data_IF_689049198229
#
_entry.id   IF_689049198229
#
_cell.length_a   1.000
_cell.length_b   1.000
_cell.length_c   1.000
_cell.angle_alpha   90.00
_cell.angle_beta   90.00
_cell.angle_gamma   90.00
#
_symmetry.space_group_name_H-M   'P 1'
#
loop_
_entity.id
_entity.type
_entity.pdbx_description
1 polymer ?
#
# COMPACT_ATOMS: atom_id res chain seq x y z
N UNK A 1 15.21 -23.53 -22.01
CA UNK A 1 15.46 -22.85 -23.34
C UNK A 1 14.31 -23.60 -24.20
N UNK A 2 13.57 -22.52 -23.58
CA UNK A 2 11.81 -22.71 -24.51
C UNK A 2 11.31 -21.72 -24.58
N UNK A 3 11.36 -21.30 -25.97
CA UNK A 3 10.22 -20.19 -26.55
C UNK A 3 9.23 -19.05 -25.47
N UNK A 4 9.67 -17.82 -25.70
CA UNK A 4 9.34 -16.42 -25.56
C UNK A 4 7.98 -16.33 -26.48
N UNK A 5 7.26 -16.68 -26.72
CA UNK A 5 6.09 -15.92 -27.46
C UNK A 5 5.28 -14.69 -27.64
N UNK A 6 5.79 -13.76 -28.55
CA UNK A 6 6.00 -12.80 -28.28
C UNK A 6 4.86 -12.11 -29.75
N UNK A 7 3.12 -12.41 -28.91
CA UNK A 7 2.37 -11.29 -30.16
C UNK A 7 1.75 -9.93 -29.25
N UNK A 8 2.57 -9.00 -30.48
CA UNK A 8 2.14 -7.62 -30.33
C UNK A 8 0.54 -7.25 -30.44
N UNK A 9 -0.18 -6.76 -29.82
CA UNK A 9 -2.12 -6.39 -30.00
C UNK A 9 -1.79 -5.05 -30.23
N UNK A 10 -2.07 -4.06 -31.19
CA UNK A 10 -1.93 -2.42 -31.63
C UNK A 10 -2.87 -1.88 -30.78
N UNK A 11 -3.04 -1.71 -29.06
CA UNK A 11 -3.91 -1.11 -28.81
C UNK A 11 -3.40 -0.65 -26.75
N UNK A 12 -2.02 -1.41 -26.76
CA UNK A 12 -1.13 -0.87 -25.88
C UNK A 12 -1.89 -0.34 -24.39
N UNK A 13 -2.57 -1.25 -24.01
CA UNK A 13 -3.32 -2.10 -22.87
C UNK A 13 -2.46 -3.38 -22.52
N UNK A 14 -1.72 -3.69 -21.54
CA UNK A 14 -1.14 -4.91 -21.07
C UNK A 14 -0.60 -4.36 -19.75
N UNK A 15 -0.95 -4.39 -18.59
CA UNK A 15 0.34 -4.82 -17.48
C UNK A 15 -0.22 -6.55 -17.67
N UNK A 16 0.69 -7.19 -18.36
CA UNK A 16 0.70 -8.46 -18.19
C UNK A 16 1.41 -9.36 -16.33
N UNK A 17 0.09 -9.21 -15.94
CA UNK A 17 1.07 -10.25 -14.68
C UNK A 17 0.73 -11.81 -15.46
N UNK A 18 1.99 -12.83 -15.12
CA UNK A 18 2.37 -14.10 -16.14
C UNK A 18 0.64 -14.62 -15.70
N UNK A 19 -0.01 -14.93 -16.43
CA UNK A 19 -1.06 -15.50 -16.45
C UNK A 19 -0.83 -16.97 -16.43
N UNK A 20 -0.69 -18.19 -16.24
CA UNK A 20 -0.09 -19.12 -16.63
C UNK A 20 -1.40 -20.40 -16.15
N UNK A 21 -1.79 -20.18 -15.04
CA UNK A 21 -3.30 -20.85 -14.80
C UNK A 21 -4.31 -20.48 -14.37
N UNK A 22 -5.41 -21.16 -13.86
CA UNK A 22 -6.64 -20.87 -13.04
C UNK A 22 -6.00 -20.05 -11.54
N UNK A 23 -5.33 -20.44 -11.02
CA UNK A 23 -4.97 -20.30 -9.81
C UNK A 23 -4.13 -19.06 -9.82
N UNK A 24 -3.52 -18.68 -10.54
CA UNK A 24 -2.95 -16.95 -10.87
C UNK A 24 -4.43 -16.19 -11.09
N UNK A 25 -5.21 -16.29 -11.67
CA UNK A 25 -6.89 -15.86 -11.87
C UNK A 25 -7.19 -14.99 -10.65
N UNK A 26 -7.31 -16.47 -10.00
CA UNK A 26 -8.17 -16.43 -8.58
C UNK A 26 -6.88 -15.41 -7.43
N UNK A 27 -5.73 -15.48 -7.82
CA UNK A 27 -4.75 -14.66 -7.02
C UNK A 27 -4.96 -13.56 -7.11
N UNK A 28 -5.03 -13.06 -8.49
CA UNK A 28 -4.80 -11.47 -8.82
C UNK A 28 -6.18 -10.56 -8.70
N UNK A 29 -7.20 -12.22 -8.47
CA UNK A 29 -8.82 -11.30 -8.38
C UNK A 29 -8.38 -11.57 -6.64
N UNK A 30 -8.03 -12.21 -5.56
CA UNK A 30 -7.98 -11.98 -4.05
C UNK A 30 -7.00 -10.07 -4.50
N UNK A 31 -5.92 -10.41 -4.52
CA UNK A 31 -5.26 -8.87 -4.06
C UNK A 31 -5.66 -7.92 -4.88
N UNK A 32 -6.50 -8.08 -5.73
CA UNK A 32 -7.44 -6.41 -6.76
C UNK A 32 -8.40 -6.31 -6.03
N UNK A 33 -8.87 -7.42 -4.86
CA UNK A 33 -10.22 -7.34 -4.06
C UNK A 33 -10.26 -6.63 -2.68
N UNK A 34 -8.60 -7.44 -1.91
CA UNK A 34 -8.43 -6.77 -0.48
C UNK A 34 -7.50 -5.12 -0.95
N UNK A 35 -6.90 -4.71 -1.88
CA UNK A 35 -6.78 -3.78 -2.07
C UNK A 35 -7.52 -2.93 -2.37
N UNK A 36 -8.81 -3.25 -2.11
CA UNK A 36 -10.19 -2.35 -3.24
C UNK A 36 -10.22 -1.41 -4.14
N UNK A 37 -9.31 -2.71 -4.99
CA UNK A 37 -9.06 -1.62 -6.38
C UNK A 37 -10.14 -1.46 -7.46
N UNK A 38 -10.33 -0.41 -7.66
CA UNK A 38 -11.33 0.15 -8.62
C UNK A 38 -12.08 -1.06 -9.63
N UNK A 39 -13.58 -1.41 -9.51
CA UNK A 39 -14.00 -3.02 -10.27
C UNK A 39 -13.10 -2.67 -11.94
N UNK A 40 -13.10 -2.11 -12.58
CA UNK A 40 -12.36 -1.83 -13.88
C UNK A 40 -11.08 -2.17 -14.17
N UNK A 41 -10.42 -2.17 -12.90
CA UNK A 41 -8.70 -2.71 -13.19
C UNK A 41 -8.78 -4.15 -12.40
N UNK A 42 -9.81 -4.85 -13.11
CA UNK A 42 -9.54 -6.41 -12.45
C UNK A 42 -9.53 -7.25 -13.66
N UNK A 43 -8.92 -7.82 -13.83
CA UNK A 43 -8.52 -9.16 -15.14
C UNK A 43 -10.40 -9.79 -15.89
N UNK A 44 -10.83 -8.90 -15.62
CA UNK A 44 -12.76 -9.56 -16.13
C UNK A 44 -12.47 -9.96 -17.70
N UNK A 45 -11.82 -9.80 -18.32
CA UNK A 45 -11.71 -10.72 -19.28
C UNK A 45 -11.07 -12.02 -19.60
N UNK A 46 -10.25 -12.25 -18.37
CA UNK A 46 -9.76 -13.39 -18.14
C UNK A 46 -10.85 -14.10 -17.50
N UNK A 47 -11.19 -14.17 -17.16
CA UNK A 47 -13.20 -14.91 -16.44
C UNK A 47 -13.70 -15.14 -17.71
N UNK A 48 -13.67 -13.96 -18.37
CA UNK A 48 -15.05 -14.13 -19.75
C UNK A 48 -14.92 -15.42 -20.37
N UNK A 49 -13.24 -15.33 -21.13
CA UNK A 49 -12.38 -16.26 -21.83
C UNK A 49 -12.96 -17.99 -21.39
N UNK A 50 -12.83 -18.35 -19.76
CA UNK A 50 -12.76 -19.13 -19.24
C UNK A 50 -14.51 -19.40 -19.31
N UNK A 51 -15.30 -18.79 -18.88
CA UNK A 51 -16.82 -19.10 -18.94
C UNK A 51 -17.10 -19.16 -20.22
N UNK A 52 -16.51 -18.97 -21.24
CA UNK A 52 -16.85 -18.76 -22.72
C UNK A 52 -16.51 -20.49 -23.21
N UNK A 53 -15.16 -20.82 -22.76
CA UNK A 53 -14.59 -21.95 -22.53
C UNK A 53 -15.14 -23.53 -21.68
N UNK A 54 -15.87 -23.10 -21.02
CA UNK A 54 -16.00 -24.34 -19.93
C UNK A 54 -17.41 -24.21 -19.19
N UNK A 55 -17.95 -24.79 -19.42
CA UNK A 55 -19.68 -25.12 -18.96
C UNK A 55 -19.69 -25.10 -17.49
N UNK A 56 -18.53 -24.84 -16.75
CA UNK A 56 -18.58 -24.68 -15.48
C UNK A 56 -18.34 -23.05 -14.54
N UNK A 57 -19.46 -22.85 -14.15
CA UNK A 57 -19.07 -21.23 -13.12
C UNK A 57 -18.35 -21.07 -12.34
N UNK A 58 -17.39 -22.50 -11.58
CA UNK A 58 -16.36 -23.08 -10.86
C UNK A 58 -15.77 -21.65 -10.13
N UNK A 59 -15.08 -21.22 -11.23
CA UNK A 59 -14.13 -20.45 -10.97
C UNK A 59 -14.55 -19.17 -10.30
N UNK A 60 -15.60 -18.80 -10.47
CA UNK A 60 -16.68 -17.31 -9.72
C UNK A 60 -16.71 -17.84 -8.58
N UNK A 61 -16.77 -19.29 -7.90
CA UNK A 61 -17.02 -19.61 -6.42
C UNK A 61 -15.72 -19.68 -5.75
N UNK A 62 -14.94 -19.95 -6.79
CA UNK A 62 -13.31 -19.88 -6.06
C UNK A 62 -12.88 -18.92 -5.80
N UNK A 63 -13.15 -17.57 -6.80
CA UNK A 63 -12.76 -16.32 -6.39
C UNK A 63 -13.70 -15.63 -4.96
N UNK A 64 -14.95 -15.88 -4.92
CA UNK A 64 -15.61 -15.65 -3.85
C UNK A 64 -15.01 -16.55 -2.16
N UNK A 65 -14.45 -17.58 -2.36
CA UNK A 65 -14.26 -18.41 -1.75
C UNK A 65 -12.06 -17.53 -0.91
N UNK A 66 -12.05 -16.82 -2.10
CA UNK A 66 -10.21 -16.35 -1.88
C UNK A 66 -10.88 -14.58 -1.77
N UNK A 67 -12.30 -13.95 -1.86
CA UNK A 67 -12.41 -12.76 -1.54
C UNK A 67 -13.52 -12.90 -0.30
N UNK A 68 -15.20 -12.39 -0.85
CA UNK A 68 -15.86 -11.88 0.41
C UNK A 68 -16.04 -13.56 1.31
N UNK A 69 -15.59 -14.78 0.95
CA UNK A 69 -15.55 -15.55 2.32
C UNK A 69 -14.28 -15.73 2.85
N UNK A 70 -12.72 -15.42 2.50
CA UNK A 70 -11.67 -15.04 2.78
C UNK A 70 -11.68 -14.80 4.30
N UNK A 71 -11.09 -15.82 5.14
CA UNK A 71 -10.79 -15.23 7.18
C UNK A 71 -10.93 -14.12 6.93
N UNK A 72 -9.81 -13.52 6.19
CA UNK A 72 -9.18 -12.32 5.90
C UNK A 72 -9.96 -11.09 6.18
N UNK A 73 -11.57 -11.67 5.16
CA UNK A 73 -12.63 -10.55 4.84
C UNK A 73 -13.76 -10.23 6.22
N UNK A 74 -13.79 -11.62 6.82
CA UNK A 74 -14.56 -12.16 7.63
C UNK A 74 -13.97 -10.90 9.14
N UNK A 75 -12.83 -10.54 9.02
CA UNK A 75 -12.53 -10.28 10.43
C UNK A 75 -11.84 -9.18 10.05
N UNK A 76 -11.43 -8.41 8.73
CA UNK A 76 -10.94 -7.22 8.17
C UNK A 76 -11.80 -7.02 6.92
N UNK A 77 -12.67 -6.85 6.54
CA UNK A 77 -13.96 -6.52 5.81
C UNK A 77 -12.96 -5.22 4.71
N UNK A 78 -13.20 -5.28 3.91
CA UNK A 78 -13.15 -4.14 2.35
C UNK A 78 -14.67 -3.55 2.66
N UNK A 79 -14.92 -2.28 2.13
CA UNK A 79 -16.40 -1.44 2.96
C UNK A 79 -17.11 -2.62 2.03
N UNK A 80 -18.81 -1.99 2.69
CA UNK A 80 -19.74 -3.32 2.50
C UNK A 80 -20.30 -2.98 0.88
N UNK A 81 -20.38 -1.50 0.59
CA UNK A 81 -20.75 -0.83 -1.19
C UNK A 81 -19.62 -1.33 -1.85
N UNK A 82 -17.98 -1.73 -1.18
CA UNK A 82 -17.18 -2.48 -2.22
C UNK A 82 -17.85 -4.13 -2.27
N UNK A 83 -17.89 -4.90 -1.25
CA UNK A 83 -18.11 -5.94 -1.39
C UNK A 83 -19.18 -6.60 -2.34
N UNK A 84 -20.35 -5.57 -1.92
CA UNK A 84 -21.95 -5.70 -3.33
C UNK A 84 -21.57 -5.25 -4.22
N UNK A 85 -20.75 -4.42 -4.69
CA UNK A 85 -21.04 -4.37 -6.11
C UNK A 85 -19.43 -5.09 -6.61
N UNK A 86 -18.74 -5.62 -6.01
CA UNK A 86 -17.88 -7.47 -6.28
C UNK A 86 -18.56 -8.11 -6.89
N UNK A 87 -19.76 -8.75 -5.81
CA UNK A 87 -20.49 -9.83 -5.74
C UNK A 87 -21.78 -9.94 -7.07
N UNK A 88 -22.19 -8.53 -7.13
CA UNK A 88 -23.06 -8.16 -8.34
C UNK A 88 -22.59 -8.31 -9.90
N UNK A 89 -21.26 -7.70 -9.85
CA UNK A 89 -20.18 -8.34 -11.14
C UNK A 89 -20.57 -9.78 -11.42
N UNK A 90 -20.09 -10.58 -10.32
CA UNK A 90 -19.96 -11.77 -10.24
C UNK A 90 -20.89 -12.46 -10.74
N UNK A 91 -22.19 -12.63 -10.10
CA UNK A 91 -23.51 -12.55 -10.64
C UNK A 91 -24.04 -12.22 -12.20
N UNK A 92 -23.70 -10.54 -12.35
CA UNK A 92 -24.01 -10.76 -14.15
C UNK A 92 -23.26 -11.13 -14.62
N UNK A 93 -21.76 -11.74 -14.82
CA UNK A 93 -21.17 -12.70 -15.55
C UNK A 93 -21.50 -13.99 -15.50
N UNK A 94 -22.21 -14.77 -14.57
CA UNK A 94 -22.69 -15.63 -13.96
C UNK A 94 -24.19 -16.24 -14.73
N UNK A 95 -24.88 -15.17 -14.47
CA UNK A 95 -26.21 -14.86 -15.04
C UNK A 95 -26.12 -14.77 -16.94
N UNK A 96 -24.86 -14.56 -17.45
CA UNK A 96 -24.63 -14.08 -18.83
C UNK A 96 -24.26 -15.46 -19.61
N UNK A 97 -23.74 -16.14 -18.68
CA UNK A 97 -23.01 -17.59 -19.22
C UNK A 97 -23.76 -19.23 -18.51
N UNK A 98 -24.16 -18.73 -17.59
CA UNK A 98 -25.31 -20.23 -17.08
C UNK A 98 -26.41 -20.05 -17.21
N UNK A 99 -27.36 -21.09 -17.56
CA UNK A 99 -28.74 -21.42 -17.24
C UNK A 99 -29.29 -21.43 -15.77
N UNK A 100 -28.58 -21.86 -14.98
CA UNK A 100 -28.64 -22.12 -13.81
C UNK A 100 -28.52 -21.63 -12.97
N UNK A 101 -29.05 -20.94 -11.81
CA UNK A 101 -28.46 -19.53 -10.99
C UNK A 101 -27.45 -20.16 -10.08
N UNK A 102 -26.74 -19.48 -9.44
CA UNK A 102 -25.53 -20.70 -8.28
C UNK A 102 -25.37 -20.02 -6.98
N UNK A 103 -26.25 -20.92 -5.91
CA UNK A 103 -26.36 -20.23 -4.88
C UNK A 103 -25.31 -19.74 -4.12
N UNK A 104 -24.23 -20.22 -4.16
CA UNK A 104 -23.13 -19.78 -3.32
C UNK A 104 -22.97 -18.03 -3.85
N UNK A 105 -23.18 -18.11 -4.90
CA UNK A 105 -22.66 -16.31 -5.21
C UNK A 105 -24.11 -15.82 -4.37
N UNK A 106 -25.17 -16.33 -4.64
CA UNK A 106 -26.23 -14.99 -3.80
C UNK A 106 -26.13 -15.83 -2.04
N UNK A 107 -25.48 -16.53 -2.18
CA UNK A 107 -25.88 -16.49 0.06
C UNK A 107 -24.54 -15.45 0.47
N UNK A 108 -23.03 -15.89 -0.55
CA UNK A 108 -22.21 -14.86 -0.55
C UNK A 108 -22.99 -13.19 -0.32
N UNK A 109 -23.45 -12.71 -1.39
CA UNK A 109 -24.13 -11.50 -1.60
C UNK A 109 -25.38 -10.94 -0.35
N UNK A 110 -26.13 -12.19 0.31
CA UNK A 110 -27.35 -12.20 1.25
C UNK A 110 -26.24 -12.27 2.70
N UNK A 111 -25.25 -12.40 2.48
CA UNK A 111 -24.05 -12.10 4.06
C UNK A 111 -23.94 -10.66 4.07
N UNK A 112 -23.39 -10.03 2.93
CA UNK A 112 -23.36 -8.73 2.79
C UNK A 112 -24.27 -7.43 2.80
N UNK A 113 -25.22 -7.92 2.38
CA UNK A 113 -27.02 -7.22 2.33
C UNK A 113 -27.16 -6.96 3.79
N UNK A 114 -26.87 -7.75 4.46
CA UNK A 114 -27.49 -7.50 5.77
C UNK A 114 -26.53 -6.69 7.10
N UNK A 115 -25.64 -6.50 5.99
CA UNK A 115 -23.85 -5.33 7.04
C UNK A 115 -24.75 -3.99 6.93
N UNK A 116 -24.33 -3.19 8.15
CA UNK A 116 -24.34 -1.43 7.68
C UNK A 116 -23.07 -1.21 7.09
N UNK A 117 -22.69 -0.15 7.17
CA UNK A 117 -21.76 0.77 6.63
C UNK A 117 -21.61 1.59 7.14
N UNK A 118 -20.27 1.31 7.58
CA UNK A 118 -19.58 2.13 8.34
C UNK A 118 -18.38 3.25 7.90
N UNK A 119 -17.89 4.30 9.14
CA UNK A 119 -17.08 5.18 8.12
C UNK A 119 -15.71 4.73 7.98
N UNK A 120 -15.21 3.29 8.26
CA UNK A 120 -14.00 2.28 8.14
C UNK A 120 -14.23 1.61 7.53
N UNK A 121 -13.02 0.88 6.36
CA UNK A 121 -13.18 -0.35 6.02
C UNK A 121 -11.73 -0.32 6.12
N UNK A 122 -11.43 -2.12 6.05
CA UNK A 122 -9.63 -2.56 5.81
C UNK A 122 -9.74 -2.64 4.22
N UNK A 123 -8.45 -2.51 4.31
CA UNK A 123 -7.32 -2.62 2.84
C UNK A 123 -6.57 -3.73 3.42
N UNK A 124 -6.19 -4.40 2.84
CA UNK A 124 -5.05 -5.49 3.20
C UNK A 124 -4.20 -5.62 1.69
N UNK A 125 -2.93 -5.39 2.05
CA UNK A 125 -1.77 -5.59 0.16
C UNK A 125 -0.93 -7.11 0.68
N UNK A 126 -0.96 -7.45 0.21
CA UNK A 126 -0.22 -9.18 -0.24
C UNK A 126 1.42 -8.40 -0.04
N UNK A 127 2.25 -9.22 0.80
CA UNK A 127 3.51 -8.87 0.41
C UNK A 127 4.28 -10.39 0.19
N UNK A 128 5.26 -10.35 -0.95
CA UNK A 128 6.06 -11.29 -1.10
C UNK A 128 6.41 -12.20 -0.15
N UNK A 129 6.57 -11.81 1.10
CA UNK A 129 6.71 -12.78 2.04
C UNK A 129 5.78 -13.71 3.00
N UNK A 130 4.51 -13.81 2.25
CA UNK A 130 3.26 -14.43 2.28
C UNK A 130 2.14 -13.77 3.69
N UNK A 131 3.08 -12.69 4.12
CA UNK A 131 2.02 -11.62 5.12
C UNK A 131 1.49 -10.63 4.31
N UNK A 132 0.72 -9.78 4.99
CA UNK A 132 -0.27 -9.04 4.38
C UNK A 132 -0.39 -7.81 5.09
N UNK A 133 -0.13 -6.69 4.45
CA UNK A 133 -0.11 -5.10 5.40
C UNK A 133 -1.73 -4.92 5.69
N UNK A 134 -2.55 -4.66 6.63
CA UNK A 134 -3.70 -4.36 6.71
C UNK A 134 -4.27 -3.40 7.43
N UNK A 135 -4.37 -2.33 6.79
CA UNK A 135 -4.82 -1.10 7.43
C UNK A 135 -6.20 -0.81 7.45
N UNK A 136 -6.60 -0.16 8.54
CA UNK A 136 -8.15 0.63 8.74
C UNK A 136 -8.15 1.79 8.04
N UNK A 137 -8.66 2.43 6.98
CA UNK A 137 -9.13 3.30 6.39
C UNK A 137 -10.01 3.88 6.28
N UNK A 138 -10.38 5.25 6.11
CA UNK A 138 -11.92 6.02 5.80
C UNK A 138 -12.24 5.64 4.84
N UNK A 139 -13.61 5.56 4.36
CA UNK A 139 -13.90 5.63 3.45
C UNK A 139 -14.35 6.87 2.14
N UNK A 140 -13.97 7.28 3.13
CA UNK A 140 -14.07 8.93 2.59
C UNK A 140 -12.76 9.09 2.40
N UNK A 141 -12.21 9.90 1.39
CA UNK A 141 -10.65 10.06 0.88
C UNK A 141 -10.52 11.54 1.07
N UNK A 142 -11.40 12.04 1.76
CA UNK A 142 -11.22 13.55 2.76
C UNK A 142 -12.13 13.00 3.95
N UNK A 143 -11.87 12.95 5.08
CA UNK A 143 -12.22 13.04 6.49
C UNK A 143 -11.96 13.73 7.23
N UNK A 144 -12.46 14.49 8.51
CA UNK A 144 -12.22 15.17 9.26
C UNK A 144 -10.84 16.21 9.25
N UNK A 145 -10.83 16.64 8.59
CA UNK A 145 -10.16 17.67 8.06
C UNK A 145 -8.98 17.10 7.20
N UNK A 146 -8.04 16.10 6.95
CA UNK A 146 -7.28 15.61 6.62
C UNK A 146 -7.18 14.47 5.14
N UNK A 147 -6.47 14.33 4.41
CA UNK A 147 -6.50 13.35 3.98
C UNK A 147 -5.20 12.27 4.40
N UNK A 148 -4.68 12.27 5.28
CA UNK A 148 -3.85 11.39 5.70
C UNK A 148 -4.51 10.05 6.24
N UNK A 149 -6.15 9.86 6.14
CA UNK A 149 -6.83 8.51 6.87
C UNK A 149 -6.86 7.12 5.53
N UNK A 150 -6.27 8.06 4.36
CA UNK A 150 -6.66 6.61 2.95
C UNK A 150 -4.81 6.81 2.50
N UNK A 151 -4.49 5.34 1.80
CA UNK A 151 -3.84 5.27 1.45
C UNK A 151 -3.64 5.84 -0.37
N UNK A 152 -2.41 6.02 -0.23
CA UNK A 152 -1.90 6.78 -1.46
C UNK A 152 -0.88 6.28 -2.48
N UNK A 153 -1.12 6.57 -3.64
CA UNK A 153 -0.45 5.53 -4.86
C UNK A 153 0.96 6.25 -4.61
N UNK A 154 1.39 6.92 -4.09
CA UNK A 154 3.03 6.92 -4.18
C UNK A 154 3.63 6.56 -2.90
N UNK A 155 2.46 5.99 -1.76
CA UNK A 155 2.88 5.02 -1.38
C UNK A 155 3.33 3.53 -1.20
N UNK A 156 2.36 3.42 -2.17
CA UNK A 156 2.17 2.08 -2.63
C UNK A 156 3.79 1.70 -3.22
N UNK A 157 3.95 2.63 -4.36
CA UNK A 157 4.96 2.82 -4.87
C UNK A 157 6.51 3.30 -4.13
N UNK A 158 6.30 3.89 -3.35
CA UNK A 158 7.70 3.62 -2.09
C UNK A 158 7.45 2.65 -1.96
N UNK A 159 6.99 2.21 -1.21
CA UNK A 159 6.70 1.13 -0.80
C UNK A 159 7.45 -0.66 -1.14
N UNK A 160 7.12 -0.38 -2.76
CA UNK A 160 7.70 -1.46 -3.97
C UNK A 160 9.12 -1.29 -3.86
N UNK A 161 9.55 0.18 -3.73
CA UNK A 161 10.72 0.49 -4.12
C UNK A 161 11.91 0.38 -2.60
N UNK A 162 11.17 0.31 -1.88
CA UNK A 162 11.92 0.10 -0.13
C UNK A 162 12.10 -1.37 -0.56
N UNK A 163 11.09 -2.71 -1.14
CA UNK A 163 11.53 -3.70 -0.75
C UNK A 163 12.53 -3.68 -1.50
N UNK A 164 13.15 -3.13 -2.67
CA UNK A 164 14.04 -3.45 -3.41
C UNK A 164 15.46 -2.85 -3.10
N UNK A 165 15.21 -1.82 -2.21
CA UNK A 165 16.39 -0.99 -1.76
C UNK A 165 16.42 -1.09 -0.33
N UNK A 166 16.61 -2.04 0.49
CA UNK A 166 16.59 -2.64 1.66
C UNK A 166 17.69 -2.15 2.31
N UNK A 167 19.21 -2.31 1.48
CA UNK A 167 20.31 -2.10 2.15
C UNK A 167 20.03 -0.32 2.58
N UNK A 168 19.54 0.57 2.06
CA UNK A 168 19.52 1.96 2.45
C UNK A 168 18.44 2.29 3.58
N UNK A 169 17.80 1.03 4.00
CA UNK A 169 16.68 1.16 5.37
C UNK A 169 16.91 0.79 6.41
N UNK A 170 17.99 1.55 6.82
CA UNK A 170 18.46 1.14 8.44
C UNK A 170 17.87 1.60 9.67
N UNK A 171 17.74 2.82 9.79
CA UNK A 171 17.05 3.88 10.60
C UNK A 171 16.48 4.92 9.75
N UNK A 172 15.45 4.95 9.86
CA UNK A 172 14.14 5.33 9.06
C UNK A 172 13.18 6.58 9.89
N UNK A 173 13.02 7.18 9.38
CA UNK A 173 11.91 8.69 9.67
C UNK A 173 10.79 8.59 8.41
N UNK A 174 9.60 8.62 8.35
CA UNK A 174 8.88 8.77 7.46
C UNK A 174 8.30 9.99 8.00
N UNK A 175 8.03 10.71 7.08
CA UNK A 175 7.43 12.09 6.90
C UNK A 175 5.90 11.86 6.33
N UNK A 176 5.06 12.71 7.41
CA UNK A 176 3.52 12.08 6.62
C UNK A 176 3.46 10.78 6.52
N UNK A 177 3.55 9.95 7.05
CA UNK A 177 3.11 8.50 7.45
C UNK A 177 1.78 7.89 6.86
N UNK A 178 0.41 9.18 7.14
CA UNK A 178 -1.05 8.78 6.77
C UNK A 178 -1.33 7.64 8.14
N UNK A 179 -1.68 6.57 7.12
CA UNK A 179 -2.32 5.35 7.99
C UNK A 179 -1.14 4.28 8.05
N UNK A 180 -0.02 4.41 7.17
CA UNK A 180 1.20 3.62 7.72
C UNK A 180 1.48 2.55 6.98
N UNK A 181 1.27 2.38 5.46
CA UNK A 181 1.28 1.32 4.78
C UNK A 181 2.95 1.21 4.42
N UNK A 182 3.68 2.30 4.48
CA UNK A 182 4.81 2.16 3.77
C UNK A 182 6.07 1.63 4.58
N UNK A 183 5.82 1.81 6.20
CA UNK A 183 6.83 1.85 7.19
C UNK A 183 6.25 0.17 7.87
N UNK A 184 4.93 -0.18 7.91
CA UNK A 184 4.31 -1.27 8.09
C UNK A 184 4.92 -2.12 7.11
N UNK A 185 5.07 -1.90 5.86
CA UNK A 185 5.69 -3.15 4.65
C UNK A 185 7.30 -2.83 4.78
N UNK A 186 7.91 -1.85 4.85
CA UNK A 186 9.32 -1.66 5.18
C UNK A 186 9.79 -2.88 6.92
N UNK A 187 8.92 -2.39 7.88
CA UNK A 187 9.10 -3.23 8.83
C UNK A 187 8.95 -4.60 9.09
N UNK A 188 8.76 -5.02 7.90
CA UNK A 188 7.67 -6.78 7.86
C UNK A 188 8.96 -7.01 6.55
N UNK A 189 9.14 -6.50 5.63
CA UNK A 189 10.00 -7.27 4.88
C UNK A 189 11.30 -6.41 5.12
N UNK A 190 11.73 -5.49 5.33
CA UNK A 190 13.41 -5.49 5.37
C UNK A 190 13.85 -5.01 6.85
N UNK A 191 13.19 -5.45 7.69
CA UNK A 191 13.54 -5.18 9.39
C UNK A 191 14.43 -4.39 9.69
N UNK A 192 14.08 -2.93 9.60
CA UNK A 192 15.32 -1.68 9.54
C UNK A 192 15.47 -2.28 11.29
N UNK A 193 16.40 -1.39 11.50
CA UNK A 193 16.96 -1.23 13.05
C UNK A 193 16.01 -0.93 13.89
N UNK A 194 15.23 0.76 13.40
CA UNK A 194 14.99 1.65 14.09
C UNK A 194 13.57 2.06 12.75
N UNK A 195 12.61 2.45 12.80
CA UNK A 195 11.29 3.16 12.27
C UNK A 195 11.00 4.03 13.09
N UNK A 196 10.76 5.11 13.05
CA UNK A 196 9.75 6.61 13.28
C UNK A 196 8.98 7.01 11.94
N UNK A 197 7.36 6.58 12.85
CA UNK A 197 6.17 6.96 11.98
C UNK A 197 6.11 8.50 12.18
N UNK A 198 6.13 9.25 11.71
CA UNK A 198 5.68 10.98 11.82
C UNK A 198 4.65 11.47 11.17
N UNK A 199 3.24 12.34 11.38
CA UNK A 199 2.22 13.22 10.98
C UNK A 199 2.33 14.23 12.34
N UNK A 200 1.19 14.78 11.79
CA UNK A 200 0.86 16.03 12.81
C UNK A 200 -0.51 15.83 12.81
N UNK A 201 -1.64 15.27 12.01
CA UNK A 201 -2.88 15.43 12.50
C UNK A 201 -3.32 14.19 13.53
N UNK A 202 -4.19 14.95 14.43
CA UNK A 202 -4.34 13.90 15.84
C UNK A 202 -5.14 12.40 15.08
N UNK A 203 -5.82 12.76 14.52
CA UNK A 203 -6.62 11.47 13.32
C UNK A 203 -6.08 10.34 13.33
N UNK A 204 -4.84 11.16 12.34
CA UNK A 204 -4.36 10.21 11.40
C UNK A 204 -2.86 10.17 12.10
N UNK A 205 -2.52 10.62 13.60
CA UNK A 205 -1.42 9.96 14.50
C UNK A 205 -2.49 8.67 15.67
N UNK A 206 -3.44 9.14 15.48
CA UNK A 206 -4.13 7.72 16.18
C UNK A 206 -4.82 6.78 15.38
N UNK A 207 -4.83 6.88 14.18
CA UNK A 207 -5.45 5.58 12.98
C UNK A 207 -3.80 4.97 13.03
N UNK A 208 -2.55 5.69 12.73
CA UNK A 208 -1.49 5.04 12.60
C UNK A 208 -0.73 3.89 13.62
N UNK A 209 -1.22 4.32 15.37
CA UNK A 209 -1.33 3.42 16.28
C UNK A 209 -2.05 2.39 16.03
N UNK A 210 -3.43 2.26 15.77
CA UNK A 210 -4.30 1.27 15.25
C UNK A 210 -3.72 0.20 14.69
N UNK A 211 -3.39 1.56 13.51
CA UNK A 211 -2.88 -0.15 12.35
C UNK A 211 -1.60 -0.68 12.74
N UNK A 212 -0.51 -0.02 13.66
CA UNK A 212 0.96 -0.38 13.53
C UNK A 212 0.54 -1.75 15.23
N UNK A 213 -0.71 -1.48 15.87
CA UNK A 213 -1.25 -2.68 16.58
C UNK A 213 -1.82 -3.64 16.01
N UNK A 214 -2.74 -3.06 14.75
CA UNK A 214 -3.33 -4.40 13.74
C UNK A 214 -2.24 -4.76 13.41
N UNK A 215 -1.17 -4.61 12.94
CA UNK A 215 0.08 -5.16 12.20
C UNK A 215 1.04 -5.77 13.19
N UNK A 216 1.03 -6.17 14.73
CA UNK A 216 1.57 -6.81 15.28
C UNK A 216 3.21 -6.07 15.82
N UNK A 217 3.38 -4.84 15.28
CA UNK A 217 4.06 -3.57 15.60
C UNK A 217 4.31 -2.72 16.70
N UNK A 218 3.43 -3.05 17.67
CA UNK A 218 3.21 -2.36 19.03
C UNK A 218 4.22 -2.96 19.65
N UNK A 219 4.83 -2.87 20.22
CA UNK A 219 5.95 -3.11 21.45
C UNK A 219 5.14 -3.33 22.93
N UNK A 220 3.98 -2.55 23.14
CA UNK A 220 3.74 -3.06 24.09
C UNK A 220 2.81 -4.15 24.44
N UNK A 221 2.17 -5.38 23.14
CA UNK A 221 1.42 -6.02 23.60
C UNK A 221 1.48 -7.07 22.37
N UNK A 222 2.71 -7.97 23.05
CA UNK A 222 3.09 -8.91 22.69
C UNK A 222 1.97 -10.60 22.55
N UNK A 223 0.73 -10.57 22.51
CA UNK A 223 -0.14 -11.47 22.70
C UNK A 223 -0.48 -11.78 21.56
N UNK A 224 -0.83 -10.72 20.71
CA UNK A 224 -1.63 -11.37 19.35
C UNK A 224 -0.32 -11.81 18.00
N UNK A 225 -0.91 -13.00 17.41
CA UNK A 225 0.31 -13.28 15.76
C UNK A 225 -0.51 -12.26 15.17
N UNK A 226 0.29 -12.16 14.27
CA UNK A 226 -0.28 -11.37 12.97
C UNK A 226 -0.95 -11.82 12.39
N UNK A 227 -1.74 -11.27 11.57
CA UNK A 227 -2.93 -12.11 10.57
C UNK A 227 -1.93 -12.85 9.37
N UNK A 228 -2.09 -14.35 9.49
CA UNK A 228 -2.06 -14.84 8.78
C UNK A 228 -2.90 -14.98 7.37
N UNK A 229 -2.02 -15.61 6.27
CA UNK A 229 -2.92 -15.85 5.05
C UNK A 229 -3.20 -17.28 5.01
N UNK A 230 -2.82 -18.42 5.41
CA UNK A 230 -3.02 -19.54 4.92
C UNK A 230 -2.93 -20.73 6.34
N UNK A 231 -4.19 -21.12 6.23
CA UNK A 231 -4.36 -22.26 6.89
C UNK A 231 -3.84 -23.99 6.58
N UNK A 232 -2.67 -23.52 6.42
CA UNK A 232 -2.07 -24.71 5.93
C UNK A 232 -1.20 -25.78 7.18
N UNK A 233 -1.58 -26.26 7.70
CA UNK A 233 -0.95 -27.03 8.94
C UNK A 233 0.72 -27.35 9.21
N UNK A 234 1.20 -26.55 7.90
CA UNK A 234 2.77 -26.53 7.81
C UNK A 234 2.88 -25.48 8.65
N UNK A 235 3.34 -25.00 9.54
CA UNK A 235 3.36 -24.46 10.95
C UNK A 235 5.52 -23.47 10.71
N UNK A 236 4.96 -23.32 9.69
CA UNK A 236 6.51 -22.23 9.40
C UNK A 236 6.19 -21.34 10.77
N UNK A 237 6.58 -22.12 11.82
CA UNK A 237 7.04 -21.37 13.21
C UNK A 237 8.14 -19.96 13.13
N UNK A 238 7.22 -18.49 12.69
CA UNK A 238 7.84 -17.25 12.64
C UNK A 238 9.29 -17.53 13.70
N UNK A 239 10.63 -17.45 12.84
CA UNK A 239 11.65 -17.69 14.36
C UNK A 239 11.19 -16.36 15.02
N UNK A 240 10.68 -16.87 16.32
CA UNK A 240 10.92 -15.70 17.80
C UNK A 240 11.81 -15.18 17.49
N UNK A 241 13.00 -15.93 17.30
CA UNK A 241 14.26 -14.83 17.39
C UNK A 241 15.06 -13.60 16.89
N UNK A 242 13.97 -13.49 15.67
CA UNK A 242 14.27 -12.42 14.89
C UNK A 242 14.45 -11.36 15.61
N UNK A 243 15.51 -10.25 15.09
CA UNK A 243 15.53 -8.86 15.97
C UNK A 243 13.91 -8.01 15.63
N UNK A 244 13.46 -7.61 16.62
CA UNK A 244 12.37 -6.73 16.69
C UNK A 244 13.01 -5.43 16.58
N UNK A 245 12.28 -4.74 15.41
CA UNK A 245 12.61 -3.78 14.57
C UNK A 245 11.58 -2.55 15.78
N UNK A 246 13.13 -1.34 15.96
CA UNK A 246 12.52 -0.58 17.27
C UNK A 246 11.54 0.83 16.39
N UNK A 247 10.18 0.40 16.73
CA UNK A 247 9.32 1.35 16.09
C UNK A 247 8.42 2.15 17.07
N UNK A 248 8.70 3.40 16.40
CA UNK A 248 7.71 4.53 17.20
C UNK A 248 6.93 5.63 16.72
N UNK A 249 5.99 6.24 17.19
CA UNK A 249 5.01 6.93 16.66
C UNK A 249 5.31 8.54 16.91
N UNK A 250 5.67 9.58 16.15
CA UNK A 250 5.75 11.17 16.57
C UNK A 250 4.69 11.84 16.25
N UNK A 251 4.79 12.82 16.69
CA UNK A 251 3.80 14.06 16.45
C UNK A 251 4.53 14.78 15.89
N UNK A 252 5.13 15.58 14.55
CA UNK A 252 5.98 16.10 14.23
C UNK A 252 5.21 17.23 13.41
N UNK A 253 5.73 18.85 14.07
CA UNK A 253 5.26 19.50 13.41
C UNK A 253 6.29 19.88 12.83
N UNK A 254 6.05 20.03 11.67
CA UNK A 254 7.49 20.60 10.42
C UNK A 254 7.93 21.60 10.34
N UNK A 255 7.29 22.63 11.16
CA UNK A 255 6.92 24.21 11.31
C UNK A 255 7.76 24.53 12.89
N UNK A 256 7.68 23.70 13.70
CA UNK A 256 8.03 23.86 14.93
C UNK A 256 9.59 22.83 15.41
N UNK A 257 9.91 21.75 14.36
CA UNK A 257 10.33 20.55 14.32
C UNK A 257 11.97 21.55 14.90
N UNK A 258 12.64 21.36 15.67
CA UNK A 258 14.21 21.94 15.95
C UNK A 258 15.28 20.74 15.37
N UNK A 259 16.36 21.03 15.20
CA UNK A 259 17.31 20.36 14.64
C UNK A 259 18.20 19.26 15.87
N UNK A 260 18.51 19.47 16.70
CA UNK A 260 18.35 18.63 18.02
C UNK A 260 17.55 18.20 18.15
N UNK A 261 16.21 17.60 18.01
CA UNK A 261 15.33 16.48 18.36
C UNK A 261 15.27 15.97 16.61
N UNK A 262 15.37 16.06 15.55
CA UNK A 262 16.06 15.51 14.47
C UNK A 262 17.18 14.75 15.18
N UNK A 263 18.21 15.36 15.65
CA UNK A 263 19.56 14.81 15.58
C UNK A 263 19.29 13.38 16.82
N UNK A 264 18.40 14.03 17.94
CA UNK A 264 18.05 12.47 18.48
C UNK A 264 17.37 11.38 18.25
N UNK A 265 16.48 11.75 17.01
CA UNK A 265 16.13 10.28 16.24
C UNK A 265 17.03 9.70 15.69
N UNK A 266 18.48 9.55 15.37
CA UNK A 266 19.24 9.19 15.11
C UNK A 266 19.49 8.01 13.86
N UNK A 267 18.34 8.83 12.77
CA UNK A 267 17.88 8.12 11.97
C UNK A 267 19.20 8.43 10.62
N UNK A 268 19.35 7.67 9.67
CA UNK A 268 20.31 7.49 8.30
C UNK A 268 19.69 7.82 6.70
N UNK A 269 17.81 7.58 7.55
CA UNK A 269 17.29 7.29 6.15
C UNK A 269 15.79 8.30 6.44
N UNK A 270 15.46 9.35 5.34
CA UNK A 270 14.38 9.90 5.25
C UNK A 270 13.45 9.21 4.12
N UNK A 271 12.23 9.05 4.41
CA UNK A 271 11.22 8.78 3.13
C UNK A 271 9.93 9.58 3.34
N UNK A 272 9.17 9.93 2.39
CA UNK A 272 8.29 10.62 2.46
C UNK A 272 7.28 10.37 0.74
N UNK A 273 5.95 9.81 1.27
CA UNK A 273 5.10 9.60 0.31
C UNK A 273 3.90 10.33 0.30
N UNK A 274 3.86 11.24 -1.19
CA UNK A 274 2.60 11.95 -1.48
C UNK A 274 2.55 13.54 -0.61
N UNK A 275 3.65 13.38 -0.04
CA UNK A 275 3.50 15.14 0.75
C UNK A 275 3.54 16.57 0.17
N UNK A 276 3.83 16.42 -1.13
CA UNK A 276 3.74 17.54 -2.21
C UNK A 276 2.49 17.90 -3.10
N UNK A 277 1.63 18.14 -2.04
CA UNK A 277 -0.15 18.19 -2.50
C UNK A 277 -0.49 19.47 -2.47
N UNK A 278 -0.06 20.80 -1.46
CA UNK A 278 -0.19 21.94 -1.26
C UNK A 278 0.62 22.73 -1.60
N UNK A 279 0.69 24.06 -2.23
CA UNK A 279 1.46 24.88 -2.17
C UNK A 279 2.05 25.74 -0.83
N UNK A 280 1.04 25.48 0.18
CA UNK A 280 1.02 26.86 1.62
C UNK A 280 2.14 25.64 2.11
N UNK A 281 2.08 24.15 1.98
CA UNK A 281 2.84 23.62 2.98
C UNK A 281 4.87 23.46 1.84
N UNK A 282 4.76 23.83 1.03
CA UNK A 282 5.67 23.61 0.02
C UNK A 282 7.46 24.53 1.00
N UNK A 283 7.29 25.18 1.42
CA UNK A 283 8.14 26.17 2.02
C UNK A 283 8.25 25.76 3.54
N UNK A 284 7.17 25.31 4.27
CA UNK A 284 7.81 24.65 5.53
C UNK A 284 8.35 22.94 5.44
N UNK A 285 8.06 22.43 4.36
CA UNK A 285 8.72 20.90 4.09
C UNK A 285 9.92 21.40 3.55
N UNK A 286 10.59 22.45 2.64
CA UNK A 286 11.71 22.30 2.14
C UNK A 286 12.56 22.61 3.33
N UNK A 287 12.30 23.53 4.72
CA UNK A 287 12.92 24.02 5.74
C UNK A 287 13.50 22.86 6.32
N UNK A 288 12.44 22.32 6.93
CA UNK A 288 12.69 20.91 7.27
C UNK A 288 13.53 19.76 6.51
N UNK A 289 13.24 19.81 5.38
CA UNK A 289 14.47 18.94 4.67
C UNK A 289 15.72 19.55 4.49
N UNK A 290 15.91 20.76 4.68
CA UNK A 290 17.38 21.36 4.64
C UNK A 290 17.90 21.08 6.26
N UNK A 291 16.93 20.96 6.97
CA UNK A 291 17.18 20.83 8.85
C UNK A 291 17.83 19.93 8.64
N UNK A 292 17.28 18.43 8.28
CA UNK A 292 17.62 17.23 8.08
C UNK A 292 18.69 17.17 7.61
N UNK A 293 18.99 17.53 6.19
CA UNK A 293 20.10 17.70 6.00
C UNK A 293 21.70 17.63 5.92
N UNK A 294 21.16 18.94 7.42
CA UNK A 294 22.24 19.54 7.93
C UNK A 294 22.58 18.65 9.63
N UNK A 295 21.93 17.72 9.82
CA UNK A 295 21.75 16.56 10.66
C UNK A 295 22.67 15.10 10.37
N UNK A 296 23.97 15.61 10.88
CA UNK A 296 25.07 14.22 10.25
C UNK A 296 24.57 13.30 11.38
N UNK A 297 24.62 12.02 11.33
CA UNK A 297 24.50 10.67 11.91
C UNK A 297 25.87 10.22 11.56
N UNK A 298 26.64 9.98 12.51
CA UNK A 298 27.87 9.40 12.07
C UNK A 298 28.87 10.08 11.28
N UNK A 299 28.70 11.31 10.93
CA UNK A 299 29.48 12.16 10.01
C UNK A 299 29.44 12.51 8.67
N UNK A 300 27.82 11.63 8.36
CA UNK A 300 27.13 11.75 6.97
C UNK A 300 25.98 11.86 6.80
N UNK A 301 25.14 12.75 6.20
CA UNK A 301 24.01 13.25 6.15
C UNK A 301 22.86 12.35 5.90
N UNK A 302 21.49 12.30 6.24
CA UNK A 302 20.77 10.89 5.94
C UNK A 302 20.34 11.00 4.42
N UNK A 303 20.30 9.83 3.86
CA UNK A 303 19.27 9.81 2.57
C UNK A 303 18.05 10.43 2.63
N UNK A 304 17.55 10.67 1.49
CA UNK A 304 16.68 11.62 1.57
C UNK A 304 15.75 10.93 0.49
N UNK A 305 14.61 10.50 0.10
CA UNK A 305 13.72 9.58 -0.92
C UNK A 305 12.28 10.77 -0.70
N UNK A 306 11.59 10.99 -1.53
CA UNK A 306 10.25 11.90 -1.82
C UNK A 306 10.08 11.17 -2.94
N UNK A 307 8.65 10.11 -2.55
CA UNK A 307 7.71 9.82 -3.91
C UNK A 307 6.75 10.66 -3.92
N UNK A 308 6.11 10.98 -4.98
CA UNK A 308 4.91 12.17 -5.44
C UNK A 308 4.32 11.38 -6.58
N UNK A 309 3.23 11.44 -6.06
CA UNK A 309 2.08 11.31 -7.57
C UNK A 309 1.48 13.06 -8.05
N UNK A 310 2.43 13.19 -9.58
CA UNK A 310 2.57 14.45 -9.60
C UNK A 310 0.83 14.69 -10.42
N UNK A 311 -0.09 15.59 -9.38
CA UNK A 311 -1.10 15.63 -9.76
C UNK A 311 -1.63 16.88 -10.51
N UNK A 312 -0.86 18.01 -9.69
CA UNK A 312 -0.77 19.20 -10.31
C UNK A 312 0.75 19.32 -10.18
N UNK A 313 1.00 19.71 -12.02
CA UNK A 313 2.60 20.00 -11.79
C UNK A 313 3.26 21.05 -11.72
N UNK A 314 1.83 22.27 -11.70
CA UNK A 314 3.06 23.46 -11.29
C UNK A 314 3.26 23.78 -9.78
N UNK A 315 2.23 22.82 -8.80
CA UNK A 315 2.97 22.83 -7.13
C UNK A 315 4.01 21.35 -7.43
N UNK A 316 4.05 21.18 -8.15
CA UNK A 316 5.37 20.03 -8.20
C UNK A 316 6.72 20.39 -8.68
N UNK A 317 6.13 21.56 -9.75
CA UNK A 317 7.39 22.26 -10.22
C UNK A 317 7.96 23.03 -9.48
N UNK A 318 6.83 24.07 -8.74
CA UNK A 318 6.88 24.91 -7.05
C UNK A 318 7.79 24.26 -6.27
N UNK A 319 7.52 22.39 -6.25
CA UNK A 319 8.67 22.60 -5.06
C UNK A 319 10.24 22.20 -5.44
N UNK A 320 10.25 21.70 -6.84
CA UNK A 320 11.48 21.56 -7.18
C UNK A 320 12.55 22.75 -7.20
N UNK A 321 11.62 23.94 -7.52
CA UNK A 321 12.11 25.27 -7.77
C UNK A 321 12.72 25.80 -6.30
N UNK A 322 11.66 25.63 -4.84
CA UNK A 322 11.97 25.77 -3.70
C UNK A 322 13.04 25.01 -3.25
N UNK A 323 13.42 23.67 -3.31
CA UNK A 323 14.91 22.87 -2.96
C UNK A 323 15.73 23.89 -4.18
N UNK A 324 15.78 24.00 -4.99
CA UNK A 324 17.14 24.32 -5.68
C UNK A 324 17.62 25.61 -5.40
N UNK A 325 16.23 26.68 -4.81
CA UNK A 325 16.80 27.92 -3.91
C UNK A 325 17.03 27.79 -2.72
N UNK A 326 16.88 26.66 -1.93
CA UNK A 326 17.62 25.99 -0.82
C UNK A 326 18.88 25.47 -0.79
N UNK A 327 19.56 25.01 -2.24
CA UNK A 327 20.59 24.94 -2.34
C UNK A 327 20.52 23.51 -2.66
N UNK A 328 19.14 22.18 -2.18
CA UNK A 328 18.98 21.35 -2.61
C UNK A 328 19.04 20.46 -3.69
N UNK A 329 20.13 19.98 -3.77
CA UNK A 329 19.78 19.44 -5.81
C UNK A 329 18.82 17.58 -5.22
N UNK A 330 18.59 17.37 -6.22
CA UNK A 330 17.54 16.46 -6.68
C UNK A 330 17.98 15.38 -8.00
N UNK A 331 18.12 13.80 -7.56
CA UNK A 331 17.92 13.40 -8.50
C UNK A 331 17.15 12.53 -8.71
N UNK A 332 16.09 12.13 -10.13
CA UNK A 332 15.15 11.57 -10.45
C UNK A 332 15.55 9.83 -10.18
N UNK A 333 15.46 9.03 -9.24
CA UNK A 333 15.68 7.28 -8.82
C UNK A 333 14.52 6.76 -9.83
N UNK A 334 15.02 5.55 -10.13
CA UNK A 334 14.34 4.59 -11.14
C UNK A 334 13.45 3.99 -10.43
N UNK A 335 12.37 3.86 -10.76
CA UNK A 335 11.43 3.25 -10.37
C UNK A 335 11.46 1.50 -9.56
N UNK A 336 10.39 1.31 -8.76
CA UNK A 336 10.43 -0.30 -8.63
C UNK A 336 10.29 -1.15 -10.10
N UNK A 337 11.32 -2.24 -9.77
CA UNK A 337 11.05 -3.47 -10.86
C UNK A 337 9.88 -3.99 -10.78
N UNK A 338 9.98 -4.75 -9.34
CA UNK A 338 8.79 -5.69 -9.16
C UNK A 338 7.32 -4.87 -8.80
N UNK A 339 6.47 -6.02 -9.49
CA UNK A 339 4.91 -5.36 -9.36
C UNK A 339 4.29 -6.12 -8.10
N UNK A 340 4.31 -5.67 -6.85
CA UNK A 340 4.03 -6.12 -6.02
C UNK A 340 2.91 -5.61 -5.36
N UNK A 341 2.49 -4.22 -5.34
CA UNK A 341 1.15 -3.52 -5.11
C UNK A 341 0.64 -2.83 -6.54
N UNK A 342 -0.65 -3.04 -6.80
CA UNK A 342 -1.63 -2.69 -8.12
C UNK A 342 -2.03 -1.38 -7.50
N UNK A 343 -1.65 -0.49 -8.52
CA UNK A 343 -1.99 0.32 -8.67
C UNK A 343 -1.68 1.45 -10.08
N UNK A 344 -2.38 2.58 -10.24
CA UNK A 344 -2.32 2.75 -11.72
C UNK A 344 -1.18 3.49 -12.28
N UNK A 345 -0.06 2.38 -13.14
CA UNK A 345 1.12 2.93 -13.54
C UNK A 345 0.83 3.72 -15.02
N UNK A 346 -0.26 3.36 -15.50
CA UNK A 346 0.13 4.41 -17.14
C UNK A 346 -1.21 5.60 -16.72
N UNK A 347 -1.69 6.12 -15.85
CA UNK A 347 -1.92 7.15 -15.75
C UNK A 347 -1.47 8.05 -14.57
N UNK A 348 -0.99 7.36 -13.10
CA UNK A 348 -0.47 8.05 -12.70
C UNK A 348 0.79 7.91 -12.82
N UNK A 349 1.25 9.37 -12.96
CA UNK A 349 3.05 10.18 -12.77
C UNK A 349 3.80 9.78 -11.58
N UNK A 350 4.14 9.20 -11.49
CA UNK A 350 4.58 8.75 -9.69
C UNK A 350 6.22 9.25 -9.99
N UNK A 351 6.74 9.83 -9.11
CA UNK A 351 8.20 10.20 -9.74
C UNK A 351 8.81 10.01 -7.72
N UNK A 352 9.93 9.36 -7.85
CA UNK A 352 10.94 9.37 -6.79
C UNK A 352 11.99 9.95 -7.10
N UNK A 353 12.12 11.16 -5.88
CA UNK A 353 13.33 11.93 -5.88
C UNK A 353 14.32 11.38 -4.95
N UNK A 354 15.79 11.35 -5.21
CA UNK A 354 16.60 11.41 -3.70
C UNK A 354 16.99 12.67 -3.78
N UNK A 355 17.40 13.19 -2.48
CA UNK A 355 17.75 14.31 -2.05
C UNK A 355 19.49 14.40 -1.60
N UNK A 356 20.24 16.08 -1.79
CA UNK A 356 21.19 15.88 -1.65
C UNK A 356 21.77 17.25 -1.39
N UNK A 357 22.51 17.49 -0.38
CA UNK A 357 23.15 18.93 -0.84
C UNK A 357 24.00 19.25 -1.48
#
# INVERSE_FOLDING_TARGET
>A
MKEMCQTEDQNGETSFICVRNRTDVIYNFQVCFFAMRPLQAFPWNLIENELENNSSSEILLDIVKQTCLHPLCRERPPSVKYRRRFLFHLIKLHEASASEPQDGLYDALGEVLGTEEGPECYKSYLLPCGEAVTLSESVAVISEGTTGLVTWEAALYLAEWALESTHVLLAVLELGSGVGLTGIAVCRSCRPSKYVFSDYHHSVLQRLRDNLQLNGLDNQNSKENPPRLCNSEDVVVANQNAPRVGVSVKDLDWKKVTEEQLRDLGINTVIAADVVYDPDIIGCLVELLSKILRCSANGSPPDIYISSTIRNPDTYNSFKKHLANAGIRHEVMSGPVNKVFHYNRLSSRIELLQLHL
#
